data_IF_950395667846
#
_entry.id   IF_950395667846
#
_cell.length_a   1.000
_cell.length_b   1.000
_cell.length_c   1.000
_cell.angle_alpha   90.00
_cell.angle_beta   90.00
_cell.angle_gamma   90.00
#
_symmetry.space_group_name_H-M   'P 1'
#
loop_
_entity.id
_entity.type
_entity.pdbx_description
1 polymer ?
#
# COMPACT_ATOMS: atom_id res chain seq x y z
N UNK A 1 6.77 24.66 13.64
CA UNK A 1 5.60 25.27 15.37
C UNK A 1 6.44 24.38 15.98
N UNK A 2 7.06 25.10 17.04
CA UNK A 2 7.21 24.54 18.49
C UNK A 2 6.70 23.53 18.91
N UNK A 3 7.78 22.76 18.79
CA UNK A 3 7.77 21.11 19.62
C UNK A 3 7.54 21.73 21.49
N UNK A 4 6.05 22.12 21.99
CA UNK A 4 5.97 22.16 23.23
C UNK A 4 5.98 20.62 23.52
N UNK A 5 7.33 20.21 24.64
CA UNK A 5 7.04 18.36 25.17
C UNK A 5 5.81 18.90 26.13
N UNK A 6 4.76 17.62 25.45
CA UNK A 6 3.80 17.54 26.94
C UNK A 6 4.10 17.67 28.38
N UNK A 7 3.35 18.43 28.96
CA UNK A 7 3.80 18.38 30.39
C UNK A 7 3.92 17.31 31.07
N UNK A 8 5.10 17.27 31.66
CA UNK A 8 5.56 16.15 32.77
C UNK A 8 4.57 14.88 33.56
N UNK A 9 3.44 16.01 33.39
CA UNK A 9 2.10 14.93 34.43
C UNK A 9 1.63 13.80 33.56
N UNK A 10 1.76 13.48 32.41
CA UNK A 10 0.97 12.43 31.44
C UNK A 10 1.26 11.26 32.29
N UNK A 11 2.68 11.27 32.48
CA UNK A 11 3.09 9.47 32.86
C UNK A 11 2.57 9.08 33.90
N UNK A 12 2.32 9.99 35.51
CA UNK A 12 1.93 10.17 36.58
C UNK A 12 0.18 10.21 37.05
N UNK A 13 -0.29 9.76 35.55
CA UNK A 13 -1.95 9.54 35.58
C UNK A 13 -2.40 8.16 35.61
N UNK A 14 -3.34 8.04 36.37
CA UNK A 14 -4.27 6.55 36.52
C UNK A 14 -3.67 6.39 35.29
N UNK A 15 -3.42 4.60 34.91
CA UNK A 15 -3.51 4.09 33.16
C UNK A 15 -4.69 4.09 32.90
N UNK A 16 -5.87 3.97 33.32
CA UNK A 16 -7.33 4.18 32.76
C UNK A 16 -6.98 5.80 32.34
N UNK A 17 -6.90 6.61 32.83
CA UNK A 17 -6.98 7.92 32.23
C UNK A 17 -6.39 7.58 30.79
N UNK A 18 -4.66 7.58 31.17
CA UNK A 18 -3.78 7.18 29.86
C UNK A 18 -4.03 6.65 28.77
N UNK A 19 -5.09 5.55 28.73
CA UNK A 19 -5.86 4.89 27.82
C UNK A 19 -6.82 5.51 27.26
N UNK A 20 -7.80 6.04 28.09
CA UNK A 20 -8.92 6.61 27.72
C UNK A 20 -8.43 7.70 26.37
N UNK A 21 -7.46 8.56 27.18
CA UNK A 21 -6.79 9.53 26.59
C UNK A 21 -6.70 9.11 25.05
N UNK A 22 -5.64 8.04 24.61
CA UNK A 22 -5.71 7.25 24.02
C UNK A 22 -6.75 7.01 22.81
N UNK A 23 -7.70 6.32 23.77
CA UNK A 23 -8.72 5.72 22.86
C UNK A 23 -9.43 6.71 22.27
N UNK A 24 -9.52 8.33 22.66
CA UNK A 24 -10.34 9.27 22.04
C UNK A 24 -9.59 9.94 20.89
N UNK A 25 -8.47 9.23 20.61
CA UNK A 25 -7.62 9.82 19.12
C UNK A 25 -8.00 8.75 17.90
N UNK A 26 -7.97 9.80 16.52
CA UNK A 26 -8.19 9.50 15.53
C UNK A 26 -6.94 8.39 15.36
N UNK A 27 -5.75 8.41 15.81
CA UNK A 27 -4.47 7.46 15.44
C UNK A 27 -5.23 6.16 16.52
N UNK A 28 -5.66 6.22 17.43
CA UNK A 28 -6.32 4.76 18.13
C UNK A 28 -7.24 3.73 17.29
N UNK A 29 -8.23 4.76 16.76
CA UNK A 29 -9.11 4.64 15.73
C UNK A 29 -8.16 3.45 14.55
N UNK A 30 -7.10 4.43 13.98
CA UNK A 30 -6.44 4.04 13.00
C UNK A 30 -5.55 2.55 13.09
N UNK A 31 -5.20 2.46 14.34
CA UNK A 31 -4.63 1.31 15.03
C UNK A 31 -5.23 0.20 14.87
N UNK A 32 -6.34 0.54 15.40
CA UNK A 32 -7.15 -0.94 15.87
C UNK A 32 -8.03 -1.25 14.60
N UNK A 33 -7.97 -0.35 13.49
CA UNK A 33 -8.30 -0.35 11.94
C UNK A 33 -7.05 -1.52 11.31
N UNK A 34 -5.58 -0.91 11.60
CA UNK A 34 -4.50 -2.08 11.31
C UNK A 34 -4.64 -3.53 12.06
N UNK A 35 -5.10 -3.78 13.31
CA UNK A 35 -5.15 -4.26 14.16
C UNK A 35 -5.52 -5.57 13.64
N UNK A 36 -7.33 -4.81 13.57
CA UNK A 36 -8.43 -5.61 12.67
C UNK A 36 -7.93 -6.56 11.31
N UNK A 37 -7.26 -5.71 10.47
CA UNK A 37 -6.98 -6.14 8.97
C UNK A 37 -6.15 -7.15 9.28
N UNK A 38 -5.29 -7.59 10.00
CA UNK A 38 -3.66 -8.37 10.41
C UNK A 38 -4.22 -9.42 10.91
N UNK A 39 -5.59 -8.99 11.91
CA UNK A 39 -6.21 -10.62 12.51
C UNK A 39 -7.21 -11.47 11.16
N UNK A 40 -7.57 -10.70 10.24
CA UNK A 40 -8.94 -10.69 9.45
C UNK A 40 -8.34 -11.54 8.13
N UNK A 41 -6.96 -11.03 8.08
CA UNK A 41 -5.96 -10.94 7.13
C UNK A 41 -5.25 -12.74 7.35
N UNK A 42 -5.17 -13.14 8.79
CA UNK A 42 -4.69 -14.06 9.08
C UNK A 42 -5.52 -14.98 9.06
N UNK A 43 -6.81 -14.61 9.11
CA UNK A 43 -8.22 -15.70 9.46
C UNK A 43 -8.67 -16.19 7.59
N UNK A 44 -8.49 -15.15 6.83
CA UNK A 44 -8.53 -15.64 5.39
C UNK A 44 -7.84 -16.40 4.99
N UNK A 45 -6.27 -16.71 5.86
CA UNK A 45 -4.78 -17.11 5.23
C UNK A 45 -5.25 -18.21 5.42
N UNK A 46 -5.64 -18.76 6.81
CA UNK A 46 -5.81 -20.26 7.28
C UNK A 46 -6.81 -21.05 6.43
N UNK A 47 -8.09 -20.47 6.31
CA UNK A 47 -9.02 -20.39 5.43
C UNK A 47 -8.76 -21.06 4.35
N UNK A 48 -7.84 -20.33 3.55
CA UNK A 48 -7.21 -20.71 1.87
C UNK A 48 -6.39 -21.86 2.07
N UNK A 49 -5.19 -22.20 3.66
CA UNK A 49 -4.77 -23.26 3.73
C UNK A 49 -5.65 -24.54 4.27
N UNK A 50 -6.57 -24.22 4.27
CA UNK A 50 -7.83 -25.59 4.88
C UNK A 50 -8.72 -25.74 3.84
N UNK A 51 -9.15 -25.23 2.78
CA UNK A 51 -9.32 -24.89 1.30
C UNK A 51 -10.99 -24.71 1.66
N UNK A 52 -11.49 -23.72 2.49
CA UNK A 52 -12.34 -23.41 3.48
C UNK A 52 -12.96 -21.77 2.50
N UNK A 53 -12.37 -21.55 1.68
CA UNK A 53 -11.82 -20.08 1.21
C UNK A 53 -13.45 -19.29 0.73
N UNK A 54 -14.59 -20.15 0.49
CA UNK A 54 -16.15 -20.49 0.02
C UNK A 54 -16.54 -20.05 1.00
N UNK A 55 -16.72 -20.43 2.29
CA UNK A 55 -16.89 -20.05 3.51
C UNK A 55 -17.68 -18.93 3.47
N UNK A 56 -18.77 -18.83 4.19
CA UNK A 56 -19.16 -17.37 4.95
C UNK A 56 -18.34 -16.38 5.94
N UNK A 57 -17.74 -17.65 6.64
CA UNK A 57 -16.75 -16.82 7.22
C UNK A 57 -15.28 -16.80 6.96
N UNK A 58 -14.87 -17.18 5.81
CA UNK A 58 -14.06 -17.06 5.10
C UNK A 58 -14.28 -15.47 4.09
N UNK A 59 -15.19 -15.46 3.50
CA UNK A 59 -15.89 -14.14 2.94
C UNK A 59 -16.02 -13.00 3.82
N UNK A 60 -16.66 -13.07 5.05
CA UNK A 60 -16.82 -11.74 6.22
C UNK A 60 -15.26 -11.74 6.56
N UNK A 61 -13.84 -12.67 6.43
CA UNK A 61 -12.94 -12.21 6.66
C UNK A 61 -12.33 -11.07 6.35
N UNK A 62 -12.28 -11.92 4.89
CA UNK A 62 -11.71 -10.81 3.27
C UNK A 62 -12.52 -9.97 3.17
N UNK A 63 -13.49 -9.59 3.56
CA UNK A 63 -14.61 -8.12 3.28
C UNK A 63 -14.08 -7.31 4.53
N UNK A 64 -13.87 -7.58 5.99
CA UNK A 64 -14.00 -6.98 6.62
C UNK A 64 -12.35 -6.50 6.73
N UNK A 65 -11.22 -7.38 6.17
CA UNK A 65 -9.70 -6.99 5.93
C UNK A 65 -9.64 -5.52 5.04
N UNK A 66 -10.41 -5.65 3.97
CA UNK A 66 -10.60 -4.87 3.20
C UNK A 66 -11.40 -3.35 3.93
N UNK A 67 -12.96 -3.92 4.60
CA UNK A 67 -12.96 -2.48 4.99
C UNK A 67 -12.21 -1.73 6.30
N UNK A 68 -11.51 -2.96 6.60
CA UNK A 68 -10.51 -1.77 8.16
C UNK A 68 -9.28 -1.13 7.11
N UNK A 69 -9.21 -1.75 5.55
CA UNK A 69 -8.00 -1.37 4.73
C UNK A 69 -8.71 0.23 4.75
N UNK A 70 -9.99 0.50 3.83
CA UNK A 70 -10.64 1.72 3.45
C UNK A 70 -10.91 2.51 4.45
N UNK A 71 -10.96 1.99 6.16
CA UNK A 71 -10.95 2.55 7.17
C UNK A 71 -9.43 3.40 7.51
N UNK A 72 -8.46 2.80 7.71
CA UNK A 72 -7.36 3.19 7.94
C UNK A 72 -7.02 4.08 6.90
N UNK A 73 -6.89 3.61 5.47
CA UNK A 73 -6.24 4.81 4.63
C UNK A 73 -7.29 5.76 4.37
N UNK A 74 -8.50 5.80 4.65
CA UNK A 74 -9.36 7.05 5.05
C UNK A 74 -9.10 7.66 5.98
N UNK A 75 -8.59 7.40 7.19
CA UNK A 75 -8.67 8.28 8.29
C UNK A 75 -7.01 9.02 7.91
N UNK A 76 -5.90 8.61 7.16
CA UNK A 76 -4.97 9.10 6.78
C UNK A 76 -5.43 10.31 5.52
N UNK A 77 -5.91 10.13 4.48
CA UNK A 77 -6.44 10.82 3.65
C UNK A 77 -7.23 12.13 4.34
N UNK A 78 -8.27 11.30 5.30
CA UNK A 78 -8.56 13.04 5.46
C UNK A 78 -7.64 13.73 6.88
N UNK A 79 -7.19 13.28 7.16
CA UNK A 79 -5.31 14.04 8.01
C UNK A 79 -5.36 15.19 7.10
N UNK A 80 -4.76 14.24 6.05
CA UNK A 80 -3.77 14.77 4.80
C UNK A 80 -4.53 15.89 4.23
N UNK A 81 -6.24 15.99 4.10
CA UNK A 81 -6.16 16.96 3.26
C UNK A 81 -7.25 17.75 4.11
N UNK A 82 -7.55 17.47 5.32
CA UNK A 82 -9.03 18.26 6.27
C UNK A 82 -9.13 19.88 6.22
N UNK A 83 -7.37 20.18 6.71
CA UNK A 83 -7.23 21.36 7.02
C UNK A 83 -7.03 22.18 5.89
N UNK A 84 -6.46 21.72 4.71
CA UNK A 84 -6.81 22.51 3.74
C UNK A 84 -8.04 22.81 2.58
N UNK A 85 -9.00 21.46 2.65
CA UNK A 85 -10.47 21.22 3.22
C UNK A 85 -11.24 22.70 3.58
N UNK A 86 -10.89 23.22 4.52
CA UNK A 86 -11.34 24.17 5.98
C UNK A 86 -10.82 25.10 5.65
N UNK A 87 -9.94 25.61 4.63
CA UNK A 87 -8.94 26.59 4.37
C UNK A 87 -9.46 26.80 3.08
N UNK A 88 -10.14 25.96 2.27
CA UNK A 88 -10.88 26.44 0.75
C UNK A 88 -9.37 26.47 0.19
N UNK A 89 -8.49 25.69 0.28
CA UNK A 89 -7.02 25.69 -0.36
C UNK A 89 -7.39 24.34 -1.06
N UNK A 90 -8.03 23.59 -1.09
CA UNK A 90 -7.88 22.42 -1.74
C UNK A 90 -7.05 22.55 -3.78
N UNK A 91 -6.16 21.81 -4.04
CA UNK A 91 -5.89 21.93 -5.43
C UNK A 91 -7.41 21.72 -5.97
N UNK A 92 -7.56 22.65 -7.18
CA UNK A 92 -8.84 22.67 -8.08
C UNK A 92 -8.03 23.01 -9.57
N UNK A 93 -9.50 22.45 -10.10
CA UNK A 93 -8.70 21.85 -11.84
C UNK A 93 -7.68 20.46 -11.58
N UNK A 94 -7.27 20.33 -13.14
CA UNK A 94 -7.05 19.28 -13.36
C UNK A 94 -5.82 18.77 -12.86
N UNK A 95 -5.01 19.81 -12.83
CA UNK A 95 -3.65 19.52 -12.14
C UNK A 95 -3.68 19.17 -10.32
N UNK A 96 -4.67 19.65 -9.95
CA UNK A 96 -5.34 19.63 -8.78
C UNK A 96 -5.88 18.06 -8.27
N UNK A 97 -6.30 17.54 -9.36
CA UNK A 97 -6.71 16.23 -9.37
C UNK A 97 -5.80 15.44 -9.64
N UNK A 98 -4.96 15.73 -10.47
CA UNK A 98 -4.02 14.79 -10.75
C UNK A 98 -2.84 14.76 -9.17
N UNK A 99 -2.79 16.20 -8.36
CA UNK A 99 -2.20 15.24 -7.19
C UNK A 99 -2.51 14.76 -6.22
N UNK A 100 -3.68 14.95 -6.11
CA UNK A 100 -4.32 14.07 -5.01
C UNK A 100 -4.66 12.69 -5.28
N UNK A 101 -4.78 12.74 -6.95
CA UNK A 101 -4.89 10.73 -7.30
C UNK A 101 -3.46 10.19 -7.26
N UNK A 102 -2.16 11.40 -6.97
CA UNK A 102 -0.95 10.87 -6.74
C UNK A 102 -0.61 10.80 -5.64
N UNK A 103 -1.68 10.74 -4.87
CA UNK A 103 -0.98 10.45 -2.98
C UNK A 103 -1.42 9.00 -2.92
N UNK A 104 0.21 8.34 -2.60
CA UNK A 104 -0.23 7.00 -2.61
C UNK A 104 -1.81 6.48 -1.32
N UNK A 105 -1.66 7.14 -0.43
CA UNK A 105 -2.87 6.69 0.64
C UNK A 105 -3.74 6.72 -0.19
N UNK A 106 -4.43 7.65 -0.76
CA UNK A 106 -5.80 7.66 -1.79
C UNK A 106 -5.34 6.72 -3.02
N UNK A 107 -4.55 6.49 -3.31
CA UNK A 107 -4.37 5.36 -4.18
C UNK A 107 -4.76 3.96 -3.63
N UNK A 108 -4.28 3.54 -2.12
CA UNK A 108 -4.39 2.32 -1.88
C UNK A 108 -5.86 2.56 -0.78
N UNK A 109 -6.52 3.44 -0.89
CA UNK A 109 -7.68 3.71 -0.30
C UNK A 109 -8.94 3.64 -1.56
N UNK A 110 -8.39 4.07 -2.91
CA UNK A 110 -9.25 3.52 -4.35
C UNK A 110 -9.08 1.72 -4.24
N UNK A 111 -7.80 1.41 -4.17
CA UNK A 111 -7.61 0.08 -4.41
C UNK A 111 -8.44 -0.65 -3.24
N UNK A 112 -8.61 -0.33 -2.13
CA UNK A 112 -8.99 -1.05 -0.92
C UNK A 112 -10.70 -1.15 -1.26
N UNK A 113 -10.86 -0.09 -1.73
CA UNK A 113 -12.93 -0.17 -2.06
C UNK A 113 -12.56 -1.00 -3.27
N UNK A 114 -11.79 -0.68 -4.36
CA UNK A 114 -12.13 -1.83 -5.50
C UNK A 114 -11.75 -3.31 -4.89
N UNK A 115 -11.27 -3.89 -4.21
CA UNK A 115 -11.04 -5.11 -3.75
C UNK A 115 -11.86 -5.48 -2.75
N UNK A 116 -12.91 -4.39 -2.01
CA UNK A 116 -13.66 -4.65 -1.31
C UNK A 116 -15.31 -5.01 -1.66
N UNK A 117 -14.87 -5.15 -3.23
CA UNK A 117 -16.78 -5.20 -4.14
C UNK A 117 -16.18 -6.26 -5.00
N UNK A 118 -14.90 -6.28 -5.54
CA UNK A 118 -14.48 -7.26 -6.14
C UNK A 118 -15.09 -8.81 -5.73
N UNK A 119 -14.76 -9.89 -7.00
CA UNK A 119 -14.55 -10.83 -5.86
C UNK A 119 -13.34 -11.35 -5.41
N UNK A 120 -13.21 -12.26 -4.51
CA UNK A 120 -12.07 -12.52 -3.80
C UNK A 120 -10.77 -12.63 -4.24
N UNK A 121 -9.69 -11.67 -4.07
CA UNK A 121 -8.21 -12.35 -4.73
C UNK A 121 -7.32 -12.22 -3.66
N UNK A 122 -6.96 -14.07 -3.24
CA UNK A 122 -6.25 -13.53 -2.02
C UNK A 122 -4.85 -13.38 -1.79
N UNK A 123 -4.30 -12.62 -3.07
CA UNK A 123 -2.92 -11.71 -3.30
C UNK A 123 -2.83 -10.60 -2.99
N UNK A 124 -4.35 -9.97 -2.94
CA UNK A 124 -4.64 -8.68 -2.90
C UNK A 124 -4.92 -7.83 -1.35
N UNK A 125 -4.63 -8.99 -0.19
CA UNK A 125 -4.48 -8.34 1.10
C UNK A 125 -3.47 -8.33 2.07
N UNK A 126 -1.81 -8.73 0.39
CA UNK A 126 -0.71 -8.78 1.09
C UNK A 126 0.18 -7.52 1.37
N UNK A 127 -0.19 -6.85 0.09
CA UNK A 127 0.58 -5.48 -0.13
C UNK A 127 -0.22 -4.46 1.37
N UNK A 128 -1.20 -4.62 1.86
CA UNK A 128 -2.23 -4.09 2.42
C UNK A 128 -1.54 -4.70 4.20
N UNK A 129 -1.25 -5.79 4.29
CA UNK A 129 -0.93 -6.80 5.40
C UNK A 129 0.40 -6.20 6.15
N UNK A 130 1.35 -6.39 4.69
CA UNK A 130 2.67 -5.62 4.67
C UNK A 130 2.72 -4.20 5.71
N UNK A 131 1.80 -3.32 5.00
CA UNK A 131 1.78 -2.07 5.28
C UNK A 131 1.47 -2.22 6.73
N UNK A 132 0.51 -2.61 6.92
CA UNK A 132 -0.38 -3.06 8.67
C UNK A 132 0.05 -3.42 9.66
N UNK A 133 1.19 -3.93 9.21
CA UNK A 133 2.10 -4.62 10.06
C UNK A 133 3.28 -3.79 10.81
N UNK A 134 3.88 -2.71 9.45
CA UNK A 134 4.74 -1.95 9.84
C UNK A 134 3.89 -0.09 10.55
N UNK A 135 2.54 -0.32 10.24
CA UNK A 135 1.74 1.15 11.15
C UNK A 135 1.33 0.25 12.42
N UNK A 136 0.92 -0.65 12.34
CA UNK A 136 0.71 -1.76 13.77
C UNK A 136 2.28 -1.51 15.38
N UNK A 137 3.24 -1.98 13.74
CA UNK A 137 4.38 -2.04 14.94
C UNK A 137 4.92 -0.64 15.46
N UNK A 138 4.71 0.45 14.32
CA UNK A 138 4.57 1.79 14.64
C UNK A 138 4.72 2.49 15.61
N UNK A 139 2.73 2.31 16.03
CA UNK A 139 1.90 2.90 16.70
C UNK A 139 2.39 1.91 18.12
N UNK A 140 2.35 0.84 18.23
CA UNK A 140 2.64 0.34 19.48
C UNK A 140 3.60 0.54 20.48
N UNK A 141 5.29 0.37 19.34
CA UNK A 141 6.15 0.99 20.04
C UNK A 141 6.14 2.58 20.27
N UNK A 142 5.76 3.40 19.35
CA UNK A 142 5.78 5.25 20.06
C UNK A 142 4.64 5.68 20.72
N UNK A 143 3.23 4.72 20.96
CA UNK A 143 2.26 4.95 21.86
C UNK A 143 1.42 4.50 22.54
N UNK A 144 1.62 2.99 21.93
CA UNK A 144 1.02 2.10 23.07
C UNK A 144 1.75 1.87 24.16
N UNK A 145 3.08 0.45 24.04
CA UNK A 145 4.17 0.77 25.13
C UNK A 145 4.30 1.63 25.87
N UNK A 146 4.81 3.04 25.71
CA UNK A 146 4.98 4.20 26.51
C UNK A 146 3.85 4.17 27.75
N UNK A 147 2.57 4.00 27.23
CA UNK A 147 1.33 3.95 28.39
C UNK A 147 1.30 2.73 28.56
N UNK A 148 1.28 1.44 28.16
CA UNK A 148 1.29 0.11 29.40
C UNK A 148 2.08 -0.81 29.80
N UNK A 149 3.21 0.26 29.79
CA UNK A 149 4.48 -0.66 29.84
C UNK A 149 5.51 0.28 29.78
N UNK A 150 5.79 1.21 30.43
CA UNK A 150 6.89 2.44 30.25
C UNK A 150 8.03 2.57 30.71
N UNK A 151 8.48 1.08 31.05
CA UNK A 151 10.07 0.35 31.63
C UNK A 151 10.59 -0.46 30.57
N UNK A 152 9.22 -0.67 29.51
CA UNK A 152 9.89 -1.96 28.65
C UNK A 152 10.50 -1.35 27.58
N UNK A 153 11.61 -1.44 27.07
CA UNK A 153 12.27 -1.44 25.55
C UNK A 153 11.71 -1.47 24.45
N UNK A 154 11.40 -0.94 23.73
CA UNK A 154 10.76 -1.17 22.52
C UNK A 154 11.55 -1.08 21.47
N UNK A 155 13.27 -1.29 21.40
CA UNK A 155 14.03 -1.29 21.15
C UNK A 155 14.38 -2.20 19.99
N UNK A 156 13.45 -3.64 20.17
CA UNK A 156 13.82 -4.88 19.07
C UNK A 156 12.53 -4.47 18.15
N UNK A 157 11.46 -3.68 18.70
CA UNK A 157 10.27 -2.94 17.52
C UNK A 157 11.32 -2.39 16.41
N UNK A 158 11.80 -1.80 17.11
CA UNK A 158 12.43 -0.63 16.45
C UNK A 158 13.42 -1.07 15.32
N UNK A 159 14.48 -2.07 15.79
CA UNK A 159 15.35 -2.84 14.84
C UNK A 159 14.62 -3.78 13.82
N UNK A 160 13.66 -4.49 14.44
CA UNK A 160 12.76 -5.11 13.46
C UNK A 160 12.35 -4.11 11.94
N UNK A 161 11.63 -3.07 12.69
CA UNK A 161 11.25 -1.96 11.51
C UNK A 161 12.42 -1.71 10.65
N UNK A 162 13.33 -0.63 11.19
CA UNK A 162 14.26 -0.70 10.07
C UNK A 162 14.52 -1.63 8.90
N UNK A 163 15.48 -2.76 9.97
CA UNK A 163 16.19 -3.85 9.14
C UNK A 163 15.08 -4.53 8.18
N UNK A 164 13.83 -4.36 7.99
CA UNK A 164 13.24 -5.39 7.26
C UNK A 164 12.09 -4.16 6.57
N UNK A 165 12.46 -2.93 6.70
CA UNK A 165 12.17 -2.00 5.80
C UNK A 165 12.18 -1.98 4.03
N UNK A 166 13.26 -1.95 3.76
CA UNK A 166 14.05 -2.06 2.60
C UNK A 166 13.52 -3.46 1.69
N UNK A 167 13.49 -4.72 2.39
CA UNK A 167 12.80 -6.07 1.79
C UNK A 167 11.64 -6.04 1.64
N UNK A 168 10.78 -5.62 2.79
CA UNK A 168 9.36 -5.48 2.65
C UNK A 168 8.75 -4.62 1.74
N UNK A 169 10.10 -3.14 1.19
CA UNK A 169 9.36 -2.49 0.33
C UNK A 169 9.43 -3.12 -0.87
N UNK A 170 10.67 -4.29 -0.91
CA UNK A 170 10.77 -4.86 -2.55
C UNK A 170 9.67 -5.66 -3.04
N UNK A 171 9.01 -6.75 -1.46
CA UNK A 171 7.79 -7.40 -1.71
C UNK A 171 6.55 -6.81 -2.03
N UNK A 172 6.53 -5.44 -1.56
CA UNK A 172 5.18 -5.20 -1.84
C UNK A 172 5.31 -5.09 -3.31
N UNK A 173 6.10 -4.08 -3.72
CA UNK A 173 6.38 -3.94 -5.35
C UNK A 173 6.73 -5.08 -6.22
N UNK A 174 6.66 -6.22 -5.47
CA UNK A 174 7.13 -7.56 -6.47
C UNK A 174 5.41 -7.56 -6.50
N UNK A 175 4.78 -8.00 -5.57
CA UNK A 175 3.37 -8.54 -4.89
C UNK A 175 2.41 -7.66 -6.39
N UNK A 176 2.66 -6.03 -5.96
CA UNK A 176 1.84 -4.93 -6.44
C UNK A 176 1.95 -5.53 -8.65
N UNK A 177 3.02 -5.84 -8.78
CA UNK A 177 3.33 -6.53 -10.23
C UNK A 177 2.83 -7.73 -10.62
N UNK A 178 2.99 -8.45 -9.53
CA UNK A 178 2.15 -10.18 -9.38
C UNK A 178 0.89 -9.60 -9.40
N UNK A 179 -0.13 -9.16 -9.08
CA UNK A 179 -1.44 -8.56 -8.87
C UNK A 179 -1.53 -7.87 -10.28
N UNK A 180 -1.03 -7.10 -10.99
CA UNK A 180 -1.04 -6.58 -12.18
C UNK A 180 -1.49 -7.56 -12.95
N UNK A 181 0.19 -8.45 -12.87
CA UNK A 181 -0.11 -9.38 -13.81
C UNK A 181 -0.79 -10.73 -13.72
N UNK A 182 -1.39 -11.26 -12.32
CA UNK A 182 -3.01 -11.92 -12.40
C UNK A 182 -4.23 -11.22 -13.57
N UNK A 183 -4.11 -9.82 -13.06
CA UNK A 183 -5.18 -9.09 -13.60
C UNK A 183 -5.70 -9.24 -14.92
N UNK A 184 -4.50 -9.18 -15.57
CA UNK A 184 -3.87 -9.13 -16.59
C UNK A 184 -4.61 -10.65 -17.17
N UNK A 185 -4.10 -10.96 -17.00
CA UNK A 185 -3.85 -12.89 -17.64
C UNK A 185 -5.67 -12.96 -17.27
N UNK A 186 -6.01 -12.91 -15.93
CA UNK A 186 -7.86 -13.04 -16.11
C UNK A 186 -8.69 -12.72 -16.85
N UNK A 187 -8.33 -11.19 -17.28
CA UNK A 187 -8.98 -9.87 -18.47
C UNK A 187 -8.82 -11.25 -19.73
N UNK A 188 -7.53 -11.32 -20.21
CA UNK A 188 -7.09 -12.33 -21.12
C UNK A 188 -7.82 -12.87 -21.53
N UNK A 189 -7.88 -14.43 -20.56
CA UNK A 189 -8.59 -15.71 -20.58
C UNK A 189 -9.81 -15.66 -19.93
N UNK A 190 -10.73 -15.21 -19.61
CA UNK A 190 -12.03 -14.99 -18.81
C UNK A 190 -12.52 -13.74 -19.57
N UNK A 191 -12.25 -12.57 -20.07
CA UNK A 191 -12.98 -11.68 -21.02
C UNK A 191 -14.19 -10.73 -19.60
N UNK A 192 -14.25 -10.81 -18.30
CA UNK A 192 -14.66 -10.35 -17.14
C UNK A 192 -14.19 -9.17 -16.16
N UNK A 193 -13.05 -9.01 -16.42
CA UNK A 193 -12.39 -7.72 -15.58
C UNK A 193 -11.62 -6.91 -16.32
N UNK A 194 -12.18 -6.15 -17.47
CA UNK A 194 -11.15 -5.28 -17.60
C UNK A 194 -11.16 -3.83 -17.10
N UNK A 195 -12.34 -3.59 -16.12
CA UNK A 195 -12.76 -2.38 -15.62
C UNK A 195 -12.01 -2.61 -14.54
N UNK A 196 -11.30 -3.51 -13.43
CA UNK A 196 -10.53 -3.76 -12.84
C UNK A 196 -8.97 -3.56 -13.30
N UNK A 197 -8.79 -4.37 -14.22
CA UNK A 197 -7.75 -4.38 -15.25
C UNK A 197 -7.15 -2.73 -15.48
N UNK A 198 -8.27 -1.87 -16.08
CA UNK A 198 -8.11 -0.70 -16.29
C UNK A 198 -7.32 -0.10 -14.99
N UNK A 199 -8.46 -0.22 -13.82
CA UNK A 199 -7.94 0.78 -12.54
C UNK A 199 -6.73 0.62 -12.07
N UNK A 200 -6.24 -0.88 -11.81
CA UNK A 200 -5.30 -1.66 -11.02
C UNK A 200 -4.04 -0.92 -12.47
N UNK A 201 -3.91 -0.71 -13.62
CA UNK A 201 -2.86 -0.38 -14.79
C UNK A 201 -2.70 1.18 -14.46
N UNK A 202 -3.88 1.98 -13.91
CA UNK A 202 -4.10 3.30 -13.52
C UNK A 202 -3.14 3.01 -11.97
N UNK A 203 -3.27 2.58 -11.05
CA UNK A 203 -2.85 2.53 -9.94
C UNK A 203 -0.97 2.02 -10.05
N UNK A 204 -0.83 0.84 -10.86
CA UNK A 204 0.23 0.76 -10.95
C UNK A 204 1.07 1.40 -11.74
N UNK A 205 0.37 2.46 -12.60
CA UNK A 205 1.02 3.77 -13.75
C UNK A 205 1.89 4.30 -12.56
N UNK A 206 0.92 5.14 -11.42
CA UNK A 206 0.90 5.86 -10.55
C UNK A 206 2.33 5.53 -9.75
N UNK A 207 1.70 3.95 -9.46
CA UNK A 207 3.08 3.70 -8.30
C UNK A 207 4.30 3.81 -8.99
N UNK A 208 4.79 3.68 -10.49
CA UNK A 208 5.61 3.53 -11.18
C UNK A 208 6.30 4.83 -11.55
N UNK A 209 5.48 6.41 -11.29
CA UNK A 209 5.72 7.71 -11.36
C UNK A 209 6.68 7.51 -9.71
N UNK A 210 5.82 7.01 -9.13
CA UNK A 210 6.33 7.32 -7.17
C UNK A 210 6.91 6.95 -6.55
N UNK A 211 7.40 5.75 -7.09
CA UNK A 211 8.49 4.03 -5.72
C UNK A 211 9.37 3.80 -6.62
N UNK A 212 10.37 4.21 -5.91
CA UNK A 212 11.91 3.71 -6.34
C UNK A 212 11.75 1.92 -6.24
N UNK A 213 11.58 1.56 -5.55
CA UNK A 213 10.88 -0.29 -5.55
C UNK A 213 10.09 -0.62 -6.67
N UNK A 214 8.89 -0.11 -6.75
CA UNK A 214 8.17 -0.46 -8.25
C UNK A 214 9.26 -0.82 -9.47
N UNK A 215 10.03 0.58 -9.64
CA UNK A 215 11.11 0.75 -11.30
C UNK A 215 12.24 -0.76 -10.77
N UNK A 216 12.49 -0.47 -9.92
CA UNK A 216 13.65 -1.91 -9.47
C UNK A 216 12.85 -2.85 -9.86
N UNK A 217 11.80 -3.59 -9.20
CA UNK A 217 11.16 -4.24 -9.44
C UNK A 217 10.98 -4.93 -10.81
N UNK A 218 10.47 -3.70 -11.72
CA UNK A 218 10.53 -3.58 -13.24
C UNK A 218 11.62 -3.97 -13.85
N UNK A 219 12.73 -3.47 -13.64
CA UNK A 219 13.94 -3.81 -13.97
C UNK A 219 14.29 -5.27 -13.93
N UNK A 220 14.50 -5.45 -12.61
CA UNK A 220 15.02 -6.81 -12.76
C UNK A 220 13.68 -7.82 -12.96
N UNK A 221 12.50 -7.28 -13.32
CA UNK A 221 12.09 -8.27 -15.00
C UNK A 221 12.54 -8.47 -15.99
N UNK A 222 12.72 -6.98 -16.28
CA UNK A 222 13.56 -6.74 -17.41
C UNK A 222 14.67 -7.74 -17.55
N UNK A 223 15.56 -7.55 -16.69
CA UNK A 223 17.38 -8.12 -16.80
C UNK A 223 16.63 -9.87 -17.06
N UNK A 224 15.95 -10.25 -15.76
CA UNK A 224 15.85 -11.62 -15.82
C UNK A 224 15.48 -12.20 -17.41
N UNK A 225 14.33 -11.66 -17.56
CA UNK A 225 13.49 -11.73 -18.94
C UNK A 225 14.40 -11.87 -20.17
N UNK A 226 15.59 -10.80 -20.31
CA UNK A 226 16.67 -10.73 -21.24
C UNK A 226 17.65 -11.66 -21.18
N UNK A 227 18.02 -12.30 -19.94
CA UNK A 227 18.62 -13.80 -19.83
C UNK A 227 17.85 -15.01 -20.18
N UNK A 228 16.78 -15.16 -20.02
CA UNK A 228 16.31 -16.03 -20.19
C UNK A 228 15.77 -16.10 -22.13
N UNK A 229 15.90 -15.31 -22.55
CA UNK A 229 15.25 -14.83 -24.19
C UNK A 229 16.81 -14.85 -24.91
N UNK A 230 17.72 -14.88 -24.19
CA UNK A 230 19.41 -14.83 -24.61
C UNK A 230 19.67 -16.04 -25.12
N UNK A 231 19.00 -17.48 -24.47
CA UNK A 231 19.64 -18.98 -24.37
C UNK A 231 18.85 -19.14 -26.30
N UNK A 232 19.84 -19.65 -26.83
CA UNK A 232 19.72 -20.26 -28.22
C UNK A 232 17.93 -21.19 -28.29
N UNK A 233 18.13 -21.47 -27.22
CA UNK A 233 16.53 -22.96 -27.28
C UNK A 233 14.97 -22.24 -27.27
N UNK A 234 14.73 -21.17 -27.40
CA UNK A 234 13.62 -20.23 -26.86
C UNK A 234 13.35 -19.89 -28.15
N UNK A 235 11.92 -19.99 -28.87
CA UNK A 235 11.29 -20.06 -30.06
C UNK A 235 11.41 -18.64 -30.36
N UNK A 236 11.46 -18.29 -31.47
CA UNK A 236 11.48 -16.92 -32.51
C UNK A 236 10.34 -16.09 -31.48
N UNK A 237 9.06 -16.96 -31.40
CA UNK A 237 8.26 -15.99 -31.31
C UNK A 237 7.84 -15.40 -29.84
N UNK A 238 8.61 -16.21 -28.79
CA UNK A 238 8.67 -16.18 -26.92
C UNK A 238 9.62 -14.74 -27.22
N UNK A 239 10.68 -14.83 -28.39
CA UNK A 239 11.47 -13.46 -28.48
C UNK A 239 10.92 -12.38 -28.73
N UNK A 240 9.71 -12.37 -29.63
CA UNK A 240 9.47 -11.11 -30.30
C UNK A 240 8.23 -10.63 -29.41
N UNK A 241 7.42 -12.16 -28.84
CA UNK A 241 6.43 -11.06 -27.52
C UNK A 241 6.95 -10.51 -26.55
N UNK A 242 8.20 -10.88 -26.02
CA UNK A 242 8.91 -10.04 -25.39
C UNK A 242 9.31 -8.71 -25.49
N UNK A 243 9.90 -8.65 -26.59
CA UNK A 243 10.32 -7.28 -27.11
C UNK A 243 9.38 -6.56 -27.13
N UNK A 244 7.92 -7.02 -27.82
CA UNK A 244 6.82 -5.92 -27.74
C UNK A 244 6.45 -5.49 -25.93
N UNK A 245 6.48 -6.67 -25.07
CA UNK A 245 6.57 -6.14 -23.72
C UNK A 245 7.39 -5.51 -23.16
N UNK A 246 8.71 -5.67 -23.68
CA UNK A 246 9.76 -4.12 -23.42
C UNK A 246 9.95 -3.23 -24.11
N UNK A 247 9.38 -3.04 -25.30
CA UNK A 247 8.37 -1.76 -25.88
C UNK A 247 7.56 -1.29 -25.22
N UNK A 248 6.21 -1.86 -24.28
CA UNK A 248 5.31 -1.46 -23.90
C UNK A 248 5.27 -1.08 -22.35
N UNK A 249 6.32 -1.57 -21.77
CA UNK A 249 7.07 -1.18 -20.44
C UNK A 249 7.43 0.28 -20.33
N UNK A 250 8.57 0.34 -21.15
CA UNK A 250 9.39 1.34 -21.65
C UNK A 250 8.08 2.55 -22.04
N UNK A 251 7.77 2.45 -22.87
CA UNK A 251 5.64 3.37 -23.05
C UNK A 251 5.40 3.57 -21.57
N UNK A 252 5.01 2.66 -21.14
CA UNK A 252 4.47 2.50 -19.54
C UNK A 252 5.21 3.90 -18.70
N UNK A 253 6.69 3.48 -18.99
CA UNK A 253 7.79 4.30 -17.97
C UNK A 253 7.80 5.85 -18.52
N UNK A 254 7.86 5.96 -20.02
CA UNK A 254 7.94 7.69 -20.31
C UNK A 254 6.55 8.15 -19.93
N UNK A 255 5.45 7.85 -20.28
CA UNK A 255 4.33 8.48 -20.28
C UNK A 255 3.64 8.64 -18.68
N UNK A 256 5.13 7.87 -17.88
CA UNK A 256 4.59 7.68 -15.91
C UNK A 256 5.24 9.15 -15.60
N UNK A 257 6.39 9.26 -15.96
CA UNK A 257 7.41 10.54 -15.90
C UNK A 257 6.39 11.36 -16.41
N UNK A 258 5.85 12.05 -15.50
CA UNK A 258 5.07 13.25 -16.02
C UNK A 258 5.90 14.32 -14.94
N UNK A 259 6.52 14.03 -14.32
CA UNK A 259 7.58 15.40 -13.66
C UNK A 259 8.51 15.77 -14.33
N UNK A 260 8.76 14.92 -15.37
CA UNK A 260 9.64 16.33 -16.42
C UNK A 260 8.78 17.61 -16.99
N UNK A 261 8.49 18.74 -16.08
CA UNK A 261 8.62 19.93 -16.52
C UNK A 261 10.28 20.12 -16.29
N UNK A 262 10.86 20.62 -16.98
CA UNK A 262 12.03 21.09 -17.14
C UNK A 262 12.54 21.71 -15.88
N UNK A 263 13.60 21.33 -14.99
CA UNK A 263 14.08 22.52 -13.59
C UNK A 263 14.45 23.69 -14.15
N UNK A 264 13.64 24.77 -13.94
CA UNK A 264 13.57 26.11 -13.95
C UNK A 264 15.59 26.52 -13.32
N UNK A 265 15.76 27.11 -14.58
CA UNK A 265 17.54 27.21 -14.36
C UNK A 265 17.28 28.09 -13.29
N UNK A 266 18.03 27.34 -12.09
CA UNK A 266 18.58 28.53 -11.22
C UNK A 266 19.67 30.01 -11.64
N UNK A 267 19.18 31.00 -12.31
CA UNK A 267 19.94 32.15 -12.68
C UNK A 267 20.55 32.35 -11.24
N UNK A 268 21.45 32.61 -11.44
CA UNK A 268 22.92 33.09 -9.90
C UNK A 268 21.88 34.43 -10.00
#
# INVERSE_FOLDING_TARGET
MSSAAPPNNAAEQPLMVRLQALAQTLQFAWFVGHLTLLITTLRYTIAILKFSANTTGANIAYRLAFLSAAATYGIVVYKAYRARFRAGTMPTGQQGVVKILGDENVQYLLMAFCWLYSTPVYFALFPFAVYSTFHFLSYLRSNLLPVIAPTTSAEAISRFVKKNYDTSMHLVANLEILLWARVFLYALFFQNSWILLAIYTLFLRARYAQSAFIRDAMRGIEMRGDAVIGEPTIPEGVKNAWNVAKTAIKRFGEVSNIQGAPAAQKTQ
#
